data_IF_440370234837
#
_entry.id   IF_440370234837
#
_cell.length_a   1.000
_cell.length_b   1.000
_cell.length_c   1.000
_cell.angle_alpha   90.00
_cell.angle_beta   90.00
_cell.angle_gamma   90.00
#
_symmetry.space_group_name_H-M   'P 1'
#
loop_
_entity.id
_entity.type
_entity.pdbx_description
1 polymer ?
#
# COMPACT_ATOMS: atom_id res chain seq x y z
N UNK A 1 10.70 -3.75 4.07
CA UNK A 1 12.01 -4.59 2.78
C UNK A 1 13.11 -4.58 3.36
N UNK A 2 14.01 -3.57 3.45
CA UNK A 2 15.35 -3.53 4.43
C UNK A 2 15.28 -4.63 5.43
N UNK A 3 14.88 -4.07 6.39
CA UNK A 3 14.57 -5.51 7.56
C UNK A 3 14.47 -6.67 7.27
N UNK A 4 13.92 -7.11 6.01
CA UNK A 4 13.64 -7.98 5.99
C UNK A 4 14.88 -9.09 5.12
N UNK A 5 15.50 -8.53 4.65
CA UNK A 5 16.45 -8.30 3.45
C UNK A 5 17.56 -8.55 4.08
N UNK A 6 17.93 -7.97 5.53
CA UNK A 6 18.46 -7.98 6.50
C UNK A 6 18.84 -8.80 7.22
N UNK A 7 17.55 -9.69 7.08
CA UNK A 7 17.07 -10.59 8.48
C UNK A 7 16.99 -9.98 9.91
N UNK A 8 16.17 -8.49 10.04
CA UNK A 8 16.06 -7.87 10.99
C UNK A 8 14.56 -8.40 11.74
N UNK A 9 14.35 -9.34 12.57
CA UNK A 9 13.54 -9.79 13.20
C UNK A 9 12.48 -9.11 14.10
N UNK A 10 13.10 -7.92 14.83
CA UNK A 10 12.48 -7.49 15.78
C UNK A 10 12.24 -6.44 15.57
N UNK A 11 11.12 -5.93 14.14
CA UNK A 11 10.41 -5.07 13.46
C UNK A 11 9.00 -5.61 13.42
N UNK A 12 8.07 -4.62 13.55
CA UNK A 12 6.32 -5.15 13.42
C UNK A 12 5.90 -3.92 12.24
N UNK A 13 5.50 -3.92 11.08
CA UNK A 13 4.88 -2.87 10.41
C UNK A 13 3.30 -2.90 10.83
N UNK A 14 2.79 -1.56 10.83
CA UNK A 14 1.71 -1.73 11.00
C UNK A 14 1.27 -0.43 9.69
N UNK A 15 0.44 -0.85 8.56
CA UNK A 15 0.00 -0.62 7.55
C UNK A 15 -0.97 -0.59 6.91
N UNK A 16 -1.87 -0.93 8.35
CA UNK A 16 -3.45 -1.07 7.88
C UNK A 16 -4.21 0.04 8.62
N UNK A 17 -5.33 0.05 8.48
CA UNK A 17 -6.37 0.55 9.55
C UNK A 17 -7.23 -0.45 9.80
N UNK A 18 -7.43 -1.40 9.45
CA UNK A 18 -8.44 -2.56 10.02
C UNK A 18 -8.14 -2.64 11.75
N UNK A 19 -9.77 -2.71 12.02
CA UNK A 19 -9.97 -3.16 13.74
C UNK A 19 -9.19 -3.84 14.01
N UNK A 20 -9.25 -5.61 13.59
CA UNK A 20 -9.00 -6.62 14.23
C UNK A 20 -7.80 -6.57 14.12
N UNK A 21 -7.14 -6.24 13.40
CA UNK A 21 -5.08 -5.71 13.15
C UNK A 21 -4.54 -5.03 14.35
N UNK A 22 -5.50 -3.94 14.50
CA UNK A 22 -4.91 -2.54 14.92
C UNK A 22 -4.93 -3.47 16.41
N UNK A 23 -6.62 -3.66 16.79
CA UNK A 23 -6.88 -3.83 18.19
C UNK A 23 -5.93 -5.18 18.66
N UNK A 24 -5.85 -6.23 17.78
CA UNK A 24 -4.85 -7.15 18.65
C UNK A 24 -3.42 -6.81 18.54
N UNK A 25 -3.05 -5.53 17.81
CA UNK A 25 -1.50 -5.35 18.32
C UNK A 25 -0.91 -5.08 20.00
N UNK A 26 0.13 -5.83 20.26
CA UNK A 26 0.49 -5.14 21.60
C UNK A 26 1.34 -4.26 21.17
N UNK A 27 1.30 -2.38 21.92
CA UNK A 27 1.89 -1.58 22.12
C UNK A 27 3.16 -0.99 23.08
N UNK A 28 2.61 -2.26 24.43
CA UNK A 28 3.51 -2.34 25.39
C UNK A 28 5.07 -2.80 25.47
N UNK A 29 5.75 -1.82 25.93
CA UNK A 29 7.47 -2.08 25.97
C UNK A 29 8.10 -2.11 24.52
N UNK A 30 7.46 -1.27 23.56
CA UNK A 30 7.89 -1.21 22.04
C UNK A 30 8.32 0.23 22.12
N UNK A 31 9.32 0.13 20.88
CA UNK A 31 9.30 1.47 20.33
C UNK A 31 8.96 2.09 19.62
N UNK A 32 7.95 2.99 19.37
CA UNK A 32 6.92 3.18 18.38
C UNK A 32 7.50 4.27 17.64
N UNK A 33 7.56 3.73 16.06
CA UNK A 33 8.27 4.54 15.24
C UNK A 33 7.05 5.16 14.23
N UNK A 34 6.14 6.08 14.58
CA UNK A 34 5.68 7.05 13.28
C UNK A 34 6.01 7.65 12.15
N UNK A 35 5.51 7.13 11.09
CA UNK A 35 6.66 7.27 9.68
C UNK A 35 4.93 8.00 8.74
N UNK A 36 5.45 9.58 8.46
CA UNK A 36 4.52 9.72 7.13
C UNK A 36 5.66 11.32 6.75
N UNK A 37 5.59 10.96 5.66
CA UNK A 37 6.30 12.35 4.94
C UNK A 37 5.86 13.31 4.79
N UNK A 38 3.93 13.58 4.65
CA UNK A 38 3.16 14.53 4.97
C UNK A 38 2.82 14.96 5.86
N UNK A 39 3.00 14.17 6.94
CA UNK A 39 2.33 14.48 8.57
C UNK A 39 1.61 14.45 8.29
N UNK A 40 0.13 14.05 7.37
CA UNK A 40 -1.32 14.36 7.73
C UNK A 40 -2.02 12.79 7.57
N UNK A 41 -1.08 11.53 6.98
CA UNK A 41 -1.66 10.06 6.61
C UNK A 41 -2.69 9.98 7.71
N UNK A 42 -4.07 9.62 7.48
CA UNK A 42 -4.92 9.58 8.37
C UNK A 42 -4.55 8.43 9.43
N UNK A 43 -4.49 7.17 8.20
CA UNK A 43 -4.16 5.90 9.20
C UNK A 43 -3.02 5.82 10.09
N UNK A 44 -2.00 6.57 9.76
CA UNK A 44 -0.75 6.51 10.70
C UNK A 44 -1.01 7.58 11.84
N UNK A 45 -1.92 8.67 11.98
CA UNK A 45 -2.24 9.74 13.00
C UNK A 45 -3.40 8.98 13.86
N UNK A 46 -4.52 8.08 13.06
CA UNK A 46 -5.20 7.08 13.66
C UNK A 46 -4.26 5.96 14.68
N UNK A 47 -3.30 5.19 14.31
CA UNK A 47 -2.64 4.39 14.78
C UNK A 47 -1.89 4.94 15.81
N UNK A 48 -1.19 6.35 15.64
CA UNK A 48 -0.24 6.42 16.77
C UNK A 48 -1.36 6.89 17.86
N UNK A 49 -2.35 7.62 17.64
CA UNK A 49 -3.46 7.95 18.54
C UNK A 49 -3.65 6.61 19.54
N UNK A 50 -3.89 5.74 18.89
CA UNK A 50 -4.66 4.61 19.50
C UNK A 50 -3.58 3.62 20.32
N UNK A 51 -2.61 3.65 19.35
CA UNK A 51 -0.85 2.95 20.55
C UNK A 51 -0.84 3.74 21.43
N UNK A 52 -0.64 4.98 21.78
CA UNK A 52 -0.69 5.86 22.95
C UNK A 52 -1.73 5.60 23.80
N UNK A 53 -2.48 5.22 23.77
CA UNK A 53 -3.40 5.54 24.49
C UNK A 53 -4.21 3.46 24.76
N UNK A 54 -3.18 2.57 24.43
CA UNK A 54 -2.97 1.73 24.56
C UNK A 54 -1.83 0.71 24.98
N UNK A 55 -1.02 1.67 25.59
CA UNK A 55 0.19 1.13 26.55
C UNK A 55 1.67 1.30 25.34
N UNK A 56 1.34 2.20 24.49
CA UNK A 56 3.23 2.45 24.12
C UNK A 56 2.98 3.95 25.14
N UNK A 57 4.32 4.13 25.01
CA UNK A 57 4.87 5.26 26.28
C UNK A 57 5.11 6.55 24.86
N UNK A 58 4.75 7.77 25.23
CA UNK A 58 5.42 9.35 24.60
C UNK A 58 6.83 9.11 25.00
N UNK A 59 7.58 8.39 25.41
CA UNK A 59 8.91 8.63 25.81
C UNK A 59 9.80 7.45 24.78
N UNK A 60 8.76 6.50 24.51
CA UNK A 60 9.55 5.92 23.27
C UNK A 60 8.99 5.73 21.87
N UNK A 61 8.48 7.19 21.49
CA UNK A 61 8.69 7.55 20.50
C UNK A 61 9.20 8.18 19.59
N UNK A 62 9.06 7.70 18.47
CA UNK A 62 10.52 8.18 17.17
C UNK A 62 9.18 8.48 16.18
N UNK A 63 9.15 9.71 15.67
CA UNK A 63 8.23 10.73 14.29
C UNK A 63 9.63 10.56 13.37
N UNK A 64 9.10 10.20 12.25
CA UNK A 64 9.59 10.22 11.00
C UNK A 64 9.02 10.89 9.78
N UNK A 65 9.27 12.37 9.60
CA UNK A 65 8.73 13.31 8.57
C UNK A 65 9.10 14.48 7.97
N UNK A 66 8.90 15.07 6.77
CA UNK A 66 9.64 16.20 6.29
C UNK A 66 9.30 17.07 7.43
N UNK A 67 10.26 18.11 7.32
CA UNK A 67 10.49 19.47 8.27
C UNK A 67 9.30 20.57 8.21
N UNK A 68 8.42 20.81 8.99
CA UNK A 68 7.66 21.62 9.06
C UNK A 68 6.16 21.07 8.73
N UNK A 69 6.23 19.64 8.61
CA UNK A 69 4.57 19.05 9.25
C UNK A 69 4.11 19.22 10.15
N UNK A 70 2.44 18.30 10.10
CA UNK A 70 2.22 18.81 11.55
C UNK A 70 2.66 17.59 12.46
N UNK A 71 3.51 16.15 11.78
CA UNK A 71 4.00 15.69 12.85
C UNK A 71 5.31 16.53 13.12
N UNK A 72 5.83 16.74 12.27
CA UNK A 72 7.25 17.26 12.71
C UNK A 72 6.95 18.51 14.27
N UNK A 73 6.16 19.07 13.89
CA UNK A 73 5.30 20.42 15.01
C UNK A 73 5.12 19.70 16.43
N UNK A 74 4.04 18.54 15.95
CA UNK A 74 3.63 17.60 17.19
C UNK A 74 4.97 16.72 17.51
N UNK A 75 5.71 16.68 17.13
CA UNK A 75 6.59 16.19 17.93
C UNK A 75 8.31 16.54 18.40
N UNK A 76 7.98 17.84 18.12
CA UNK A 76 8.86 18.73 18.87
C UNK A 76 7.91 19.27 19.97
N UNK A 77 6.63 19.51 19.97
CA UNK A 77 5.87 19.52 21.33
C UNK A 77 5.44 18.72 22.81
N UNK A 78 5.92 17.33 21.92
CA UNK A 78 5.74 16.44 22.79
C UNK A 78 7.32 15.47 23.44
N UNK A 79 8.06 16.56 22.99
CA UNK A 79 9.45 16.30 23.28
C UNK A 79 10.00 14.88 22.85
N UNK A 80 9.64 13.98 21.43
CA UNK A 80 9.60 12.56 21.45
C UNK A 80 11.10 13.21 19.85
N UNK A 81 11.56 12.12 19.84
CA UNK A 81 12.60 11.99 18.70
C UNK A 81 12.32 12.13 17.57
N UNK A 82 12.51 13.43 16.24
CA UNK A 82 12.08 13.82 15.36
C UNK A 82 13.28 13.47 14.43
N UNK A 83 13.50 12.53 13.48
CA UNK A 83 14.24 12.69 12.19
C UNK A 83 13.30 13.15 11.19
N UNK A 84 14.22 14.22 10.71
CA UNK A 84 13.18 14.67 9.46
C UNK A 84 14.19 14.02 8.05
N UNK A 85 12.98 14.04 7.09
CA UNK A 85 13.03 13.39 5.54
C UNK A 85 13.53 14.74 4.71
N UNK A 86 13.87 14.28 3.26
CA UNK A 86 14.10 15.24 2.08
C UNK A 86 12.91 15.76 1.73
N UNK A 87 12.36 16.20 1.73
CA UNK A 87 10.95 17.05 0.95
C UNK A 87 11.24 16.72 -0.13
N UNK A 88 12.47 16.69 -0.87
CA UNK A 88 12.66 16.32 -2.39
C UNK A 88 12.46 15.43 -2.84
N UNK A 89 12.71 14.39 -1.87
CA UNK A 89 12.69 12.84 -2.26
C UNK A 89 11.06 12.02 -1.79
N UNK A 90 10.79 12.14 -3.26
CA UNK A 90 8.92 11.37 -3.53
C UNK A 90 9.12 9.72 -2.73
N UNK A 91 7.61 10.06 -2.12
CA UNK A 91 7.62 8.49 -1.10
C UNK A 91 8.26 7.09 -1.25
N UNK A 92 7.61 6.93 -2.31
CA UNK A 92 8.07 5.33 -2.88
C UNK A 92 9.74 5.46 -3.48
N UNK A 93 10.06 6.52 -3.42
CA UNK A 93 11.59 6.47 -4.00
C UNK A 93 12.62 6.89 -2.54
N UNK A 94 11.74 6.46 -1.27
CA UNK A 94 12.28 6.85 0.27
C UNK A 94 13.20 5.90 0.78
N UNK A 95 13.22 4.74 0.05
CA UNK A 95 13.36 3.08 1.05
C UNK A 95 14.55 3.33 1.31
N UNK A 96 15.44 3.96 0.96
CA UNK A 96 17.39 4.28 1.46
C UNK A 96 17.58 5.52 2.05
N UNK A 97 16.29 6.20 2.19
CA UNK A 97 16.67 7.62 3.07
C UNK A 97 16.07 7.11 4.62
N UNK A 98 16.41 8.29 5.44
CA UNK A 98 15.75 8.11 6.79
C UNK A 98 14.49 7.53 7.10
N UNK A 99 13.09 7.10 6.15
CA UNK A 99 12.07 6.61 6.56
C UNK A 99 12.25 5.31 6.43
N UNK A 100 13.77 4.45 5.64
CA UNK A 100 13.63 2.82 5.78
C UNK A 100 15.13 2.76 6.67
N UNK A 101 16.22 3.77 6.32
CA UNK A 101 17.13 3.33 7.66
C UNK A 101 17.15 3.27 8.74
N UNK A 102 16.69 4.58 9.47
CA UNK A 102 16.49 4.76 10.90
C UNK A 102 15.18 3.63 11.59
N UNK A 103 13.97 2.81 11.10
CA UNK A 103 13.46 1.88 11.48
C UNK A 103 14.54 0.65 11.40
N UNK A 104 15.59 0.08 10.82
CA UNK A 104 15.94 -0.91 10.75
C UNK A 104 17.22 -0.55 12.30
N UNK A 105 17.75 0.83 11.96
CA UNK A 105 19.00 0.90 12.92
C UNK A 105 18.11 1.10 14.88
N UNK A 106 17.16 1.55 14.55
CA UNK A 106 16.43 1.45 15.48
C UNK A 106 15.62 -0.44 16.15
N UNK A 107 15.37 -1.18 15.21
CA UNK A 107 15.46 -2.63 15.58
C UNK A 107 16.70 -3.29 15.58
N UNK A 108 17.72 -2.17 15.54
CA UNK A 108 18.66 -3.13 16.28
C UNK A 108 19.74 -4.03 14.73
N UNK A 109 19.97 -3.61 13.58
CA UNK A 109 20.50 -3.90 12.78
C UNK A 109 22.38 -2.71 12.42
N UNK A 110 23.08 -3.88 12.66
CA UNK A 110 24.33 -3.46 13.10
C UNK A 110 25.47 -2.90 12.09
N UNK A 111 24.81 -2.92 10.44
CA UNK A 111 25.04 -1.82 9.88
C UNK A 111 23.96 -1.58 8.72
N UNK A 112 24.19 -0.38 7.86
CA UNK A 112 22.94 0.20 6.90
C UNK A 112 23.90 -0.25 5.22
N UNK A 113 22.72 -0.74 4.68
CA UNK A 113 23.35 -0.70 3.33
C UNK A 113 23.61 0.48 2.51
N UNK A 114 24.87 0.29 2.31
CA UNK A 114 25.96 1.18 1.52
C UNK A 114 26.38 1.91 0.39
N UNK A 115 26.04 0.50 -0.27
CA UNK A 115 26.30 0.55 -1.82
C UNK A 115 25.51 0.82 -2.82
N UNK A 116 26.77 2.00 -3.84
CA UNK A 116 25.98 2.77 -5.07
C UNK A 116 26.22 2.36 -6.24
N UNK A 117 25.57 2.41 -6.67
CA UNK A 117 25.12 1.89 -8.47
C UNK A 117 26.29 2.64 -9.31
N UNK A 118 26.82 2.01 -9.63
CA UNK A 118 27.50 2.55 -10.78
C UNK A 118 26.80 2.95 -11.79
N UNK A 119 27.19 4.11 -12.42
CA UNK A 119 26.50 4.89 -13.62
C UNK A 119 26.50 4.23 -15.26
N UNK A 120 27.22 3.20 -15.23
CA UNK A 120 27.28 2.27 -16.55
C UNK A 120 26.16 1.38 -16.20
N UNK A 121 25.59 0.62 -15.08
CA UNK A 121 24.73 0.08 -14.64
C UNK A 121 23.20 0.76 -14.10
N UNK A 122 23.95 1.72 -14.01
CA UNK A 122 22.10 2.75 -13.37
C UNK A 122 21.87 3.06 -15.15
N UNK A 123 22.41 3.37 -15.95
CA UNK A 123 22.24 3.43 -17.97
C UNK A 123 21.86 1.92 -18.18
N UNK A 124 21.86 1.17 -17.84
CA UNK A 124 21.84 -0.37 -18.30
C UNK A 124 20.47 -0.73 -18.00
N UNK A 125 20.03 -0.03 -16.76
CA UNK A 125 18.75 -0.33 -16.12
C UNK A 125 17.62 0.57 -16.49
N UNK A 126 18.10 1.87 -17.09
CA UNK A 126 17.30 2.92 -17.36
C UNK A 126 16.97 1.69 -18.59
N UNK A 127 17.59 2.16 -19.13
CA UNK A 127 17.59 1.76 -20.80
C UNK A 127 16.51 0.53 -20.77
N UNK A 128 16.61 -0.84 -19.78
CA UNK A 128 16.13 -2.12 -20.05
C UNK A 128 14.63 -1.92 -19.09
N UNK A 129 14.16 -0.43 -18.23
CA UNK A 129 13.32 -0.36 -17.98
C UNK A 129 12.17 0.68 -19.42
N UNK A 130 13.36 1.33 -20.05
CA UNK A 130 12.57 1.87 -21.53
C UNK A 130 12.45 0.68 -22.73
N UNK A 131 13.15 -0.40 -22.92
CA UNK A 131 12.85 -1.17 -23.68
C UNK A 131 11.52 -2.23 -23.26
N UNK A 132 10.93 -2.40 -21.52
CA UNK A 132 10.00 -3.19 -21.64
C UNK A 132 8.64 -2.30 -21.60
N UNK A 133 8.42 -1.24 -21.78
CA UNK A 133 7.51 -0.17 -22.26
C UNK A 133 6.60 -0.26 -22.90
N UNK A 134 5.36 -1.06 -22.78
CA UNK A 134 4.58 -1.83 -23.58
C UNK A 134 4.28 -0.62 -24.73
N UNK A 135 4.11 -0.98 -25.87
CA UNK A 135 3.70 0.28 -27.64
C UNK A 135 2.55 0.66 -27.12
N UNK A 136 1.34 -0.68 -26.50
CA UNK A 136 0.18 -0.33 -25.76
C UNK A 136 -0.05 0.72 -25.06
N UNK A 137 0.77 1.50 -24.19
CA UNK A 137 0.93 2.30 -23.03
C UNK A 137 0.37 1.30 -21.69
N UNK A 138 0.46 0.15 -22.16
CA UNK A 138 -0.58 -0.90 -21.11
C UNK A 138 -0.48 -1.88 -21.03
N UNK A 139 0.47 -2.87 -19.30
CA UNK A 139 0.21 -4.08 -19.70
C UNK A 139 0.74 -4.41 -18.10
N UNK A 140 0.76 -5.63 -17.70
CA UNK A 140 1.11 -6.87 -16.96
C UNK A 140 2.66 -6.63 -16.25
N UNK A 141 3.05 -6.44 -15.09
CA UNK A 141 4.68 -6.97 -15.25
C UNK A 141 4.51 -8.18 -14.00
N UNK A 142 5.50 -8.67 -14.02
CA UNK A 142 5.71 -9.95 -12.38
C UNK A 142 6.87 -8.80 -11.74
N UNK A 143 6.43 -9.27 -10.37
CA UNK A 143 7.87 -8.90 -9.46
C UNK A 143 8.10 -9.84 -8.67
N UNK A 144 9.02 -9.84 -7.95
CA UNK A 144 10.20 -10.48 -7.45
C UNK A 144 9.58 -11.34 -6.28
N UNK A 145 8.22 -12.26 -6.27
CA UNK A 145 7.74 -12.72 -5.39
C UNK A 145 6.01 -12.19 -5.38
N UNK A 146 5.48 -12.43 -4.10
CA UNK A 146 3.92 -11.98 -3.87
C UNK A 146 4.19 -10.90 -3.34
N UNK A 147 3.57 -9.66 -3.74
CA UNK A 147 3.38 -8.19 -2.61
C UNK A 147 2.68 -8.99 -1.29
N UNK A 148 1.56 -9.92 -1.56
CA UNK A 148 1.06 -10.27 -0.46
C UNK A 148 1.58 -10.74 0.82
N UNK A 149 2.84 -11.45 0.67
CA UNK A 149 3.95 -12.19 1.74
C UNK A 149 5.49 -11.95 1.49
N UNK A 150 5.68 -10.92 0.88
CA UNK A 150 7.19 -10.28 0.72
C UNK A 150 7.02 -8.64 0.44
N UNK A 151 8.04 -7.99 1.49
CA UNK A 151 7.88 -6.65 1.36
C UNK A 151 8.57 -6.13 0.60
N UNK A 152 9.48 -7.01 -0.16
CA UNK A 152 10.43 -6.73 -0.92
C UNK A 152 9.66 -6.38 -2.97
N UNK A 153 8.69 -7.30 -2.94
CA UNK A 153 8.14 -7.80 -3.83
C UNK A 153 6.93 -6.67 -3.84
N UNK A 154 6.25 -6.12 -2.75
CA UNK A 154 5.48 -5.17 -2.27
C UNK A 154 5.68 -3.83 -2.64
N UNK A 155 7.16 -3.24 -2.36
CA UNK A 155 7.82 -2.51 -2.57
C UNK A 155 8.24 -2.06 -4.26
N UNK A 156 8.47 -2.95 -4.66
CA UNK A 156 8.53 -3.18 -6.13
C UNK A 156 7.34 -2.64 -6.67
N UNK A 157 5.83 -3.27 -5.89
CA UNK A 157 4.52 -3.01 -6.54
C UNK A 157 4.05 -1.82 -6.62
N UNK A 158 4.47 -1.17 -5.10
CA UNK A 158 4.37 0.43 -5.22
C UNK A 158 5.06 0.84 -5.71
N UNK A 159 6.47 0.99 -6.53
CA UNK A 159 7.45 1.65 -7.49
C UNK A 159 6.88 1.91 -8.30
N UNK A 160 6.43 0.74 -9.24
CA UNK A 160 6.27 0.41 -10.17
C UNK A 160 4.58 1.02 -10.67
N UNK A 161 3.23 0.89 -10.10
CA UNK A 161 2.46 1.02 -9.56
C UNK A 161 1.88 2.80 -10.12
N UNK A 162 2.50 3.00 -8.65
CA UNK A 162 2.17 4.49 -8.79
C UNK A 162 2.88 5.52 -9.83
N UNK A 163 3.64 4.82 -10.15
CA UNK A 163 5.08 5.74 -10.96
C UNK A 163 4.52 5.63 -12.61
N UNK A 164 3.80 4.51 -12.98
CA UNK A 164 3.48 4.26 -14.27
C UNK A 164 1.49 4.36 -14.15
N UNK A 165 1.18 4.61 -13.75
CA UNK A 165 -0.17 4.00 -13.39
C UNK A 165 -1.35 5.92 -13.71
N UNK A 166 -0.51 6.34 -14.84
CA UNK A 166 -1.06 7.46 -15.17
C UNK A 166 -1.58 7.77 -16.78
N UNK A 167 -2.62 8.72 -17.25
CA UNK A 167 -3.41 9.32 -18.47
C UNK A 167 -3.51 7.73 -19.55
N UNK A 168 -4.36 7.00 -18.51
CA UNK A 168 -4.46 5.80 -18.91
C UNK A 168 -3.55 4.62 -19.62
N UNK A 169 -2.49 4.84 -18.63
CA UNK A 169 -1.04 4.12 -19.39
C UNK A 169 -0.75 3.13 -17.83
N UNK A 170 0.37 2.28 -17.64
CA UNK A 170 0.82 1.87 -16.81
C UNK A 170 1.47 0.19 -17.20
N UNK A 171 2.05 -0.03 -15.99
CA UNK A 171 2.51 -1.70 -16.00
C UNK A 171 1.65 -1.99 -14.40
N UNK A 172 0.28 -3.61 -14.63
CA UNK A 172 0.13 -3.79 -13.16
C UNK A 172 0.92 -4.79 -12.97
N UNK A 173 1.36 -4.76 -11.34
CA UNK A 173 1.99 -5.75 -11.09
C UNK A 173 1.61 -6.75 -10.43
N UNK A 174 1.93 -8.05 -11.06
CA UNK A 174 1.61 -9.21 -10.48
C UNK A 174 2.36 -10.00 -10.03
N UNK A 175 1.99 -11.21 -9.20
CA UNK A 175 3.18 -11.74 -8.56
C UNK A 175 3.96 -12.39 -9.55
N UNK A 176 5.42 -12.59 -9.02
CA UNK A 176 6.35 -13.31 -9.97
C UNK A 176 7.18 -14.57 -9.10
N UNK A 177 8.45 -14.98 -9.62
CA UNK A 177 9.10 -15.94 -8.73
C UNK A 177 9.91 -15.45 -7.79
N UNK A 178 10.25 -15.81 -6.87
CA UNK A 178 10.77 -15.10 -5.77
C UNK A 178 12.36 -15.14 -6.19
N UNK A 179 12.45 -13.91 -6.39
CA UNK A 179 14.41 -13.65 -6.38
C UNK A 179 15.48 -13.43 -5.33
N UNK A 180 16.37 -14.22 -5.45
CA UNK A 180 17.48 -14.23 -4.30
C UNK A 180 17.99 -12.64 -4.70
N UNK A 181 17.63 -11.52 -3.45
CA UNK A 181 18.63 -10.04 -3.60
C UNK A 181 20.03 -10.70 -2.86
N UNK A 182 20.69 -10.34 -3.52
CA UNK A 182 22.37 -10.62 -3.29
C UNK A 182 22.81 -9.06 -2.42
N UNK A 183 22.55 -7.53 -2.92
CA UNK A 183 22.37 -6.78 -2.12
C UNK A 183 21.33 -5.61 -2.35
N UNK A 184 20.73 -5.09 -1.05
CA UNK A 184 19.28 -4.68 -1.29
C UNK A 184 19.48 -3.51 -1.49
N UNK A 185 20.63 -2.92 -1.48
CA UNK A 185 20.81 -1.07 -1.86
C UNK A 185 20.93 -0.80 -3.25
N UNK A 186 21.85 -2.39 -4.25
CA UNK A 186 21.88 -1.96 -5.49
C UNK A 186 20.72 -2.46 -6.55
N UNK A 187 19.52 -3.44 -5.20
CA UNK A 187 18.35 -3.66 -5.94
C UNK A 187 17.50 -2.56 -5.75
N UNK A 188 17.40 -1.93 -5.20
CA UNK A 188 16.71 -0.44 -4.91
C UNK A 188 16.81 0.62 -5.72
N UNK A 189 18.23 0.81 -6.23
CA UNK A 189 18.85 1.89 -7.06
C UNK A 189 18.75 1.30 -8.95
N UNK A 190 18.96 -0.02 -9.17
CA UNK A 190 18.44 -0.74 -10.45
C UNK A 190 17.16 -0.55 -10.45
N UNK A 191 16.21 -1.00 -9.52
CA UNK A 191 14.52 -1.07 -10.11
C UNK A 191 14.12 0.91 -9.88
N UNK A 192 14.78 1.87 -9.09
CA UNK A 192 14.47 3.17 -9.44
C UNK A 192 14.63 3.22 -10.99
N UNK A 193 15.73 3.12 -11.74
CA UNK A 193 16.34 3.12 -12.54
C UNK A 193 15.66 2.97 -13.81
N UNK A 194 15.09 1.72 -13.68
CA UNK A 194 14.05 0.67 -14.58
C UNK A 194 13.01 1.47 -14.66
N UNK A 195 12.44 1.91 -13.78
CA UNK A 195 10.91 2.31 -13.18
C UNK A 195 11.39 3.72 -13.92
N UNK A 196 12.44 4.96 -14.18
CA UNK A 196 12.10 5.85 -14.64
C UNK A 196 12.42 5.79 -15.76
N UNK A 197 13.59 4.77 -16.68
CA UNK A 197 13.46 4.46 -17.85
C UNK A 197 11.99 4.16 -18.40
N UNK A 198 11.26 3.32 -17.81
CA UNK A 198 9.66 3.14 -18.51
C UNK A 198 9.06 4.13 -18.13
N UNK A 199 8.92 4.73 -17.26
CA UNK A 199 8.05 5.93 -17.08
C UNK A 199 8.01 6.84 -18.51
N UNK A 200 9.87 7.10 -18.98
CA UNK A 200 10.47 7.83 -19.86
C UNK A 200 9.73 7.28 -21.24
N UNK A 201 9.53 5.94 -21.58
CA UNK A 201 8.88 5.50 -22.70
C UNK A 201 7.44 6.15 -22.54
N UNK A 202 6.84 5.31 -21.31
CA UNK A 202 5.47 5.80 -21.32
C UNK A 202 4.92 7.23 -21.66
N UNK A 203 6.31 8.32 -21.27
CA UNK A 203 5.40 9.45 -21.78
C UNK A 203 5.02 9.86 -20.27
N UNK A 204 5.19 9.22 -19.05
CA UNK A 204 4.48 10.03 -17.94
C UNK A 204 5.71 10.69 -16.93
N UNK A 205 5.37 11.38 -15.95
CA UNK A 205 6.53 11.50 -14.85
C UNK A 205 6.47 10.55 -14.08
N UNK A 206 7.84 9.94 -13.24
CA UNK A 206 7.86 8.90 -12.27
C UNK A 206 7.39 9.41 -11.24
N UNK A 207 7.36 11.25 -10.70
CA UNK A 207 7.63 11.93 -9.72
C UNK A 207 6.27 12.70 -9.15
N UNK A 208 5.16 12.43 -9.99
CA UNK A 208 3.55 12.83 -9.91
C UNK A 208 2.99 11.82 -9.12
N UNK A 209 2.09 12.15 -8.13
CA UNK A 209 1.11 11.65 -7.69
C UNK A 209 -0.40 12.26 -7.54
N UNK A 210 -1.08 12.36 -9.00
CA UNK A 210 -2.33 13.22 -8.52
C UNK A 210 -3.38 12.92 -8.47
N UNK A 211 -3.55 11.23 -7.94
CA UNK A 211 -5.03 11.11 -7.74
C UNK A 211 -4.62 10.40 -6.26
N UNK A 212 -3.44 10.86 -5.06
CA UNK A 212 -3.49 10.52 -4.01
C UNK A 212 -4.31 11.33 -3.19
N UNK A 213 -4.48 12.46 -3.47
CA UNK A 213 -5.56 13.85 -2.65
C UNK A 213 -7.04 13.37 -3.08
N UNK A 214 -6.83 12.68 -3.68
CA UNK A 214 -8.74 12.64 -3.95
C UNK A 214 -9.37 11.54 -3.45
N UNK A 215 -8.77 10.32 -2.94
CA UNK A 215 -8.73 9.15 -2.04
C UNK A 215 -9.31 10.34 -0.52
N UNK A 216 -8.24 10.73 -0.28
CA UNK A 216 -8.04 11.51 1.09
C UNK A 216 -9.44 12.40 1.58
N UNK A 217 -9.75 13.38 0.20
CA UNK A 217 -10.72 13.71 0.48
C UNK A 217 -12.11 13.28 0.50
N UNK A 218 -12.48 12.21 0.01
CA UNK A 218 -13.52 11.39 0.35
C UNK A 218 -13.59 10.35 1.33
N UNK A 219 -12.31 10.09 1.52
CA UNK A 219 -12.43 9.39 3.14
C UNK A 219 -12.75 10.50 3.99
N UNK A 220 -12.32 11.87 4.07
CA UNK A 220 -12.53 12.54 5.01
C UNK A 220 -14.57 12.83 4.80
N UNK A 221 -14.86 12.59 3.81
CA UNK A 221 -16.36 13.02 3.43
C UNK A 221 -16.80 12.39 3.58
N UNK A 222 -16.63 10.71 3.63
CA UNK A 222 -17.24 9.61 4.28
C UNK A 222 -17.28 9.46 6.00
N UNK A 223 -15.94 9.88 6.26
CA UNK A 223 -16.00 9.83 7.38
C UNK A 223 -17.10 10.46 8.26
N UNK A 224 -17.37 12.03 7.63
CA UNK A 224 -18.12 13.00 8.32
C UNK A 224 -19.89 12.74 7.50
N UNK A 225 -20.22 12.23 6.21
CA UNK A 225 -21.29 11.87 6.57
C UNK A 225 -21.39 10.81 5.45
N UNK A 226 -21.27 9.41 6.03
CA UNK A 226 -21.41 8.45 5.39
C UNK A 226 -22.73 7.78 4.12
N UNK A 227 -22.27 7.59 3.51
CA UNK A 227 -23.28 7.12 1.96
C UNK A 227 -23.61 5.67 2.10
N UNK A 228 -24.57 5.28 2.15
CA UNK A 228 -25.64 3.92 2.00
C UNK A 228 -24.37 2.99 1.39
N UNK A 229 -23.50 2.06 1.69
CA UNK A 229 -23.15 0.89 1.12
C UNK A 229 -23.85 0.30 0.25
N UNK A 230 -23.51 -0.39 -1.08
CA UNK A 230 -23.95 -0.54 -2.23
C UNK A 230 -23.18 -2.22 -2.77
N UNK A 231 -23.79 -3.46 -1.97
CA UNK A 231 -23.24 -4.64 -2.03
C UNK A 231 -24.38 -5.78 -3.19
N UNK A 232 -23.23 -6.05 -3.99
CA UNK A 232 -23.80 -7.35 -4.09
C UNK A 232 -24.22 -8.56 -3.26
N UNK A 233 -24.84 -9.54 -3.67
CA UNK A 233 -24.72 -11.21 -3.29
C UNK A 233 -23.83 -11.50 -4.31
N UNK A 234 -23.22 -12.31 -3.49
CA UNK A 234 -21.89 -12.88 -3.66
C UNK A 234 -22.54 -14.16 -4.94
N UNK A 235 -23.65 -14.30 -4.76
CA UNK A 235 -24.25 -15.33 -5.73
C UNK A 235 -24.33 -14.86 -6.94
N UNK A 236 -24.32 -13.46 -7.15
CA UNK A 236 -24.37 -13.15 -8.51
C UNK A 236 -22.80 -12.58 -9.27
N UNK A 237 -21.71 -13.13 -8.19
CA UNK A 237 -20.40 -12.53 -8.78
C UNK A 237 -20.13 -13.47 -10.41
N UNK A 238 -20.42 -14.75 -10.52
CA UNK A 238 -19.70 -15.40 -11.47
C UNK A 238 -20.42 -14.79 -12.88
N UNK A 239 -20.92 -14.18 -13.12
CA UNK A 239 -21.47 -13.53 -14.69
C UNK A 239 -20.68 -12.24 -14.67
N UNK A 240 -20.43 -11.52 -13.55
CA UNK A 240 -19.09 -10.50 -13.07
C UNK A 240 -17.88 -11.09 -13.72
N UNK A 241 -17.26 -12.63 -13.04
CA UNK A 241 -15.87 -12.94 -13.13
C UNK A 241 -15.91 -13.67 -15.11
N UNK A 242 -16.76 -14.50 -15.07
CA UNK A 242 -17.02 -15.05 -16.79
C UNK A 242 -16.66 -13.99 -17.60
N UNK A 243 -16.86 -12.75 -17.46
CA UNK A 243 -16.45 -11.66 -18.27
C UNK A 243 -14.84 -11.40 -19.05
N UNK A 244 -14.57 -12.08 -17.74
CA UNK A 244 -12.29 -11.81 -18.34
C UNK A 244 -12.12 -10.15 -17.97
N UNK A 245 -11.01 -10.31 -18.51
CA UNK A 245 -10.05 -9.34 -18.39
C UNK A 245 -9.49 -9.24 -17.40
N UNK A 246 -8.46 -8.12 -17.21
CA UNK A 246 -7.47 -8.16 -15.86
C UNK A 246 -8.91 -7.13 -15.05
N UNK A 247 -8.41 -7.56 -13.79
CA UNK A 247 -8.48 -7.13 -12.81
C UNK A 247 -8.35 -7.24 -11.10
N UNK A 248 -8.73 -6.45 -10.44
CA UNK A 248 -7.72 -6.26 -9.01
C UNK A 248 -8.79 -6.60 -8.05
N UNK A 249 -8.13 -7.63 -7.27
CA UNK A 249 -8.83 -7.88 -5.66
C UNK A 249 -8.66 -6.76 -4.40
N UNK A 250 -9.40 -5.86 -4.28
CA UNK A 250 -9.33 -5.13 -3.37
C UNK A 250 -10.21 -4.93 -2.09
N UNK A 251 -9.23 -6.05 -1.18
CA UNK A 251 -9.70 -6.90 0.01
C UNK A 251 -9.23 -5.99 1.28
N UNK A 252 -10.48 -4.97 1.67
CA UNK A 252 -10.74 -4.28 3.02
C UNK A 252 -10.83 -5.74 4.50
N UNK A 253 -9.71 -6.05 4.28
CA UNK A 253 -9.80 -6.66 5.69
C UNK A 253 -8.56 -7.00 6.84
N UNK A 254 -8.52 -8.08 6.99
CA UNK A 254 -7.25 -7.61 8.68
C UNK A 254 -5.66 -8.37 7.91
N UNK A 255 -4.36 -8.02 8.16
CA UNK A 255 -3.37 -8.46 7.76
C UNK A 255 -3.13 -10.26 7.66
N UNK A 256 -3.88 -10.29 8.80
CA UNK A 256 -4.14 -12.18 8.41
C UNK A 256 -4.23 -12.68 7.38
N UNK A 257 -5.58 -12.10 6.99
CA UNK A 257 -5.82 -12.76 5.56
C UNK A 257 -4.96 -12.81 4.34
N UNK A 258 -3.66 -11.97 4.13
CA UNK A 258 -3.40 -11.98 2.95
C UNK A 258 -2.62 -13.50 2.52
N UNK A 259 -2.49 -14.54 3.19
CA UNK A 259 -2.85 -15.76 2.51
C UNK A 259 -4.01 -16.55 1.97
N UNK A 260 -5.50 -15.44 2.16
CA UNK A 260 -6.16 -16.66 1.92
C UNK A 260 -6.49 -15.64 0.95
N UNK A 261 -6.15 -14.21 0.67
CA UNK A 261 -6.28 -13.79 -0.71
C UNK A 261 -5.54 -13.94 -1.53
N UNK A 262 -4.08 -14.24 -1.52
CA UNK A 262 -3.33 -14.90 -2.67
C UNK A 262 -3.66 -15.83 -2.97
N UNK A 263 -4.39 -16.76 -2.09
CA UNK A 263 -5.29 -17.96 -2.55
C UNK A 263 -6.59 -17.98 -3.74
N UNK A 264 -7.15 -16.83 -3.16
CA UNK A 264 -8.28 -16.27 -4.07
C UNK A 264 -7.88 -15.87 -5.45
N UNK A 265 -6.85 -15.00 -5.49
CA UNK A 265 -6.04 -14.88 -6.20
C UNK A 265 -5.75 -15.43 -7.65
N UNK A 266 -4.85 -16.81 -6.65
CA UNK A 266 -4.77 -17.96 -7.96
C UNK A 266 -5.34 -18.91 -8.50
N UNK A 267 -6.81 -19.24 -7.67
CA UNK A 267 -7.95 -19.67 -8.16
C UNK A 267 -8.63 -19.07 -9.59
N UNK A 268 -8.14 -17.83 -9.15
CA UNK A 268 -9.03 -16.94 -10.29
C UNK A 268 -8.13 -16.82 -11.55
N UNK A 269 -6.47 -17.13 -11.27
CA UNK A 269 -5.42 -16.81 -12.41
C UNK A 269 -6.06 -18.91 -12.77
N UNK A 270 -6.09 -19.58 -12.45
CA UNK A 270 -5.95 -20.87 -12.75
C UNK A 270 -7.36 -20.75 -13.72
N UNK A 271 -8.40 -19.73 -13.37
CA UNK A 271 -9.61 -19.62 -14.22
C UNK A 271 -9.08 -19.16 -15.79
N UNK A 272 -7.91 -18.27 -15.64
CA UNK A 272 -6.89 -17.56 -16.92
C UNK A 272 -7.35 -16.51 -16.79
N UNK A 273 -7.65 -15.86 -15.86
CA UNK A 273 -8.08 -14.25 -15.53
C UNK A 273 -6.24 -13.36 -14.64
N UNK A 274 -6.12 -12.29 -15.59
CA UNK A 274 -4.67 -11.62 -14.98
C UNK A 274 -5.09 -10.91 -13.78
N UNK A 275 -4.96 -11.19 -12.19
CA UNK A 275 -5.46 -10.71 -11.40
C UNK A 275 -4.30 -10.47 -10.37
N UNK A 276 -4.72 -9.14 -10.35
CA UNK A 276 -3.59 -8.39 -9.19
C UNK A 276 -4.36 -8.39 -7.95
N UNK A 277 -3.94 -7.80 -6.86
CA UNK A 277 -4.69 -8.50 -5.59
C UNK A 277 -3.94 -7.40 -4.30
N UNK A 278 -4.76 -6.32 -3.17
CA UNK A 278 -4.15 -5.97 -2.59
C UNK A 278 -5.12 -5.76 -1.79
N UNK A 279 -4.52 -5.73 0.26
CA UNK A 279 -4.88 -5.21 1.39
C UNK A 279 -5.14 -3.69 1.51
N UNK A 280 -6.47 -3.38 1.62
CA UNK A 280 -7.12 -1.94 2.02
C UNK A 280 -7.13 -1.74 3.38
N UNK A 281 -6.54 -0.18 3.79
CA UNK A 281 -6.07 0.58 2.91
C UNK A 281 -4.67 0.71 2.66
N UNK A 282 -4.04 -0.23 2.75
CA UNK A 282 -2.52 -0.17 2.04
C UNK A 282 -2.43 -0.22 0.87
N UNK A 283 -2.78 -0.53 -0.15
CA UNK A 283 -2.90 -0.26 -1.63
C UNK A 283 -3.50 1.14 -1.80
N UNK A 284 -3.86 1.28 -1.14
CA UNK A 284 -4.47 2.67 -1.57
C UNK A 284 -3.24 3.92 -1.93
N UNK A 285 -2.35 3.54 -0.91
CA UNK A 285 -1.07 4.51 -1.18
C UNK A 285 0.10 3.11 -1.89
N UNK A 286 -0.46 2.57 -3.12
CA UNK A 286 0.50 1.00 -3.75
C UNK A 286 -0.20 1.67 -4.83
N UNK A 287 -1.29 0.69 -5.27
CA UNK A 287 -2.29 0.61 -6.73
C UNK A 287 -2.80 1.36 -6.94
N UNK A 288 -3.47 2.18 -5.97
CA UNK A 288 -4.51 3.11 -6.06
C UNK A 288 -4.19 3.72 -7.12
N UNK A 289 -2.69 4.38 -7.25
CA UNK A 289 -3.00 5.21 -8.48
C UNK A 289 -3.09 4.80 -9.33
N UNK A 290 -2.64 2.91 -10.19
CA UNK A 290 -2.76 2.60 -11.51
C UNK A 290 -4.25 2.02 -11.24
N UNK A 291 -5.32 1.91 -10.60
CA UNK A 291 -6.39 1.37 -10.61
C UNK A 291 -7.50 2.66 -11.03
N UNK A 292 -6.88 3.98 -10.94
CA UNK A 292 -7.51 5.59 -10.98
C UNK A 292 -7.10 5.58 -12.22
N UNK A 293 -5.14 5.79 -12.46
CA UNK A 293 -5.01 6.76 -13.73
C UNK A 293 -4.74 5.75 -14.91
N UNK A 294 -4.82 4.54 -14.85
CA UNK A 294 -4.33 3.07 -15.16
C UNK A 294 -5.78 2.62 -16.45
N UNK A 295 -5.44 2.03 -17.20
CA UNK A 295 -5.77 1.33 -18.21
C UNK A 295 -7.45 0.87 -18.18
N UNK A 296 -8.43 1.75 -18.75
CA UNK A 296 -9.83 1.61 -18.92
C UNK A 296 -10.70 0.34 -19.03
N UNK A 297 -9.43 -0.67 -18.94
CA UNK A 297 -10.22 -2.25 -18.96
C UNK A 297 -9.82 -2.78 -17.48
N UNK A 298 -9.32 -1.92 -16.49
CA UNK A 298 -9.06 -2.94 -15.30
C UNK A 298 -10.89 -2.84 -14.58
N UNK A 299 -11.14 -3.96 -13.85
CA UNK A 299 -12.00 -4.59 -13.40
C UNK A 299 -12.10 -3.94 -11.64
N UNK A 300 -12.63 -4.14 -11.03
CA UNK A 300 -12.07 -4.14 -9.48
C UNK A 300 -13.19 -5.17 -8.70
N UNK A 301 -12.83 -5.99 -7.65
CA UNK A 301 -14.07 -6.69 -6.95
C UNK A 301 -13.31 -6.28 -5.46
N UNK A 302 -13.97 -5.54 -4.93
CA UNK A 302 -13.68 -4.83 -3.42
C UNK A 302 -14.21 -5.62 -2.52
N UNK A 303 -13.81 -6.48 -1.76
CA UNK A 303 -14.15 -7.18 -0.91
C UNK A 303 -14.32 -6.34 0.30
N UNK A 304 -15.42 -6.31 1.45
CA UNK A 304 -14.95 -5.51 2.51
C UNK A 304 -15.57 -7.17 3.74
N UNK A 305 -14.40 -7.36 4.38
CA UNK A 305 -14.35 -8.27 5.52
C UNK A 305 -15.07 -7.65 6.57
N UNK A 306 -16.58 -7.34 7.10
CA UNK A 306 -16.77 -7.35 8.50
C UNK A 306 -15.79 -7.52 9.54
N UNK A 307 -15.25 -6.43 10.47
CA UNK A 307 -14.52 -6.83 11.72
C UNK A 307 -14.99 -7.38 12.62
N UNK A 308 -14.40 -8.31 13.03
CA UNK A 308 -14.96 -9.11 14.51
C UNK A 308 -14.79 -8.50 15.54
N UNK A 309 -13.65 -7.39 15.94
CA UNK A 309 -13.50 -6.59 17.01
C UNK A 309 -15.02 -5.21 17.22
N UNK A 310 -15.05 -5.13 18.65
CA UNK A 310 -15.69 -4.24 19.18
C UNK A 310 -15.40 -2.72 18.67
N UNK A 311 -16.23 -1.83 18.06
CA UNK A 311 -15.96 -0.47 17.71
C UNK A 311 -15.47 0.21 19.02
N UNK A 312 -14.42 0.67 18.79
CA UNK A 312 -13.97 1.69 19.83
C UNK A 312 -13.24 3.20 19.33
N UNK A 313 -13.72 4.10 20.00
CA UNK A 313 -13.22 5.47 19.41
C UNK A 313 -12.01 5.85 19.53
N UNK A 314 -11.53 6.40 18.73
CA UNK A 314 -9.90 6.72 18.46
C UNK A 314 -9.98 7.86 19.57
N UNK A 315 -8.72 8.25 20.40
CA UNK A 315 -8.42 9.18 21.48
C UNK A 315 -8.28 10.27 20.81
N UNK A 316 -8.67 10.99 20.94
CA UNK A 316 -8.99 12.62 20.18
C UNK A 316 -9.41 12.47 18.93
N UNK A 317 -10.52 11.91 18.00
CA UNK A 317 -11.19 11.53 17.21
C UNK A 317 -12.91 11.10 17.45
N UNK A 318 -13.56 12.00 16.75
CA UNK A 318 -15.06 11.44 16.40
C UNK A 318 -15.61 10.14 15.75
N UNK A 319 -14.46 9.11 15.52
CA UNK A 319 -14.63 8.02 14.83
C UNK A 319 -13.56 6.76 15.33
N UNK A 320 -14.19 5.87 15.59
CA UNK A 320 -13.91 4.38 15.24
C UNK A 320 -12.53 3.85 14.08
N UNK A 321 -11.72 2.77 14.34
CA UNK A 321 -11.19 2.40 12.87
C UNK A 321 -12.15 1.45 12.24
N UNK A 322 -13.70 1.14 12.93
CA UNK A 322 -14.56 0.51 11.64
C UNK A 322 -14.93 1.63 10.98
N UNK A 323 -15.42 3.10 11.55
CA UNK A 323 -15.87 3.89 10.58
C UNK A 323 -14.65 4.09 9.38
N UNK A 324 -13.39 4.22 10.09
CA UNK A 324 -12.65 4.76 9.12
C UNK A 324 -12.10 3.76 7.93
N UNK A 325 -12.19 2.40 7.98
CA UNK A 325 -12.26 1.49 7.16
C UNK A 325 -13.58 1.43 6.01
N UNK A 326 -14.71 1.43 6.61
CA UNK A 326 -15.77 1.77 6.14
C UNK A 326 -15.93 3.30 5.10
N UNK A 327 -15.46 4.45 5.62
CA UNK A 327 -14.84 5.32 4.44
C UNK A 327 -14.10 5.19 3.56
N UNK A 328 -12.91 4.44 4.07
CA UNK A 328 -12.30 4.51 3.01
C UNK A 328 -12.62 3.33 1.96
N UNK A 329 -13.27 2.33 2.53
CA UNK A 329 -14.00 1.63 1.61
C UNK A 329 -14.79 2.24 0.23
N UNK A 330 -15.83 2.88 0.93
CA UNK A 330 -16.54 4.12 0.05
C UNK A 330 -15.98 5.21 -0.57
N UNK A 331 -14.96 5.58 -0.14
CA UNK A 331 -14.37 6.73 -0.59
C UNK A 331 -13.88 6.04 -1.93
N UNK A 332 -12.89 4.95 -2.27
CA UNK A 332 -11.93 4.56 -2.90
C UNK A 332 -13.48 4.18 -3.90
N UNK A 333 -14.21 3.05 -3.67
CA UNK A 333 -15.61 2.92 -4.48
C UNK A 333 -16.03 3.86 -5.57
N UNK A 334 -16.74 4.94 -4.95
CA UNK A 334 -16.82 6.28 -5.15
C UNK A 334 -16.43 6.61 -6.43
N UNK A 335 -14.40 6.92 -5.85
CA UNK A 335 -13.70 7.72 -7.17
C UNK A 335 -13.46 6.58 -8.15
N UNK A 336 -13.91 5.15 -8.00
CA UNK A 336 -13.98 4.30 -9.09
C UNK A 336 -14.91 4.65 -10.20
N UNK A 337 -15.98 4.24 -9.49
CA UNK A 337 -17.51 4.62 -10.34
C UNK A 337 -17.44 6.08 -10.76
N UNK A 338 -17.14 6.77 -10.22
CA UNK A 338 -17.14 8.07 -10.85
C UNK A 338 -16.31 8.63 -12.16
N UNK A 339 -15.00 7.67 -12.17
CA UNK A 339 -14.49 7.62 -13.17
C UNK A 339 -14.71 6.32 -14.47
N UNK A 340 -15.92 6.17 -14.42
CA UNK A 340 -16.41 4.99 -15.12
C UNK A 340 -15.71 3.58 -15.26
N UNK A 341 -15.36 3.05 -13.83
CA UNK A 341 -14.98 1.83 -13.39
C UNK A 341 -15.66 0.91 -13.36
N UNK A 342 -15.01 -0.48 -13.80
CA UNK A 342 -16.68 -1.76 -13.38
C UNK A 342 -15.92 -2.21 -12.19
N UNK A 343 -16.46 -1.74 -11.37
CA UNK A 343 -16.14 -2.08 -9.75
C UNK A 343 -17.34 -2.29 -9.05
N UNK A 344 -17.05 -3.68 -8.42
CA UNK A 344 -18.41 -4.70 -7.99
C UNK A 344 -17.96 -4.56 -6.27
N UNK A 345 -18.88 -5.01 -5.22
CA UNK A 345 -18.49 -4.75 -4.37
C UNK A 345 -19.31 -6.03 -3.29
N UNK A 346 -18.10 -7.06 -2.85
CA UNK A 346 -18.90 -7.79 -1.82
C UNK A 346 -18.79 -7.16 -0.64
N UNK A 347 -19.53 -8.43 0.52
CA UNK A 347 -19.80 -7.86 2.10
C UNK A 347 -19.13 -9.36 2.97
N UNK A 348 -18.23 -9.72 3.27
CA UNK A 348 -18.32 -10.88 4.03
C UNK A 348 -18.39 -11.25 5.71
N UNK A 349 -19.28 -11.50 5.66
CA UNK A 349 -18.87 -12.09 7.66
C UNK A 349 -18.02 -12.25 8.32
N UNK A 350 -17.45 -11.82 9.55
CA UNK A 350 -15.87 -12.48 9.97
C UNK A 350 -16.08 -13.87 9.70
N UNK A 351 -14.90 -14.66 9.84
CA UNK A 351 -14.57 -15.80 9.46
C UNK A 351 -15.52 -16.46 7.89
N UNK A 352 -16.17 -15.86 7.41
CA UNK A 352 -16.46 -16.53 5.86
C UNK A 352 -14.98 -16.79 4.89
N UNK A 353 -14.76 -17.44 4.30
CA UNK A 353 -13.66 -17.89 3.51
C UNK A 353 -13.91 -17.26 2.20
N UNK A 354 -12.68 -16.51 2.26
CA UNK A 354 -13.00 -15.60 0.98
C UNK A 354 -12.76 -16.80 -0.94
N UNK A 355 -12.58 -17.97 -0.26
CA UNK A 355 -12.87 -18.76 -1.85
C UNK A 355 -14.20 -19.02 -2.36
N UNK A 356 -15.15 -19.09 -0.77
CA UNK A 356 -16.46 -19.06 -1.17
C UNK A 356 -17.19 -17.92 -2.33
N UNK A 357 -16.01 -17.07 -2.38
CA UNK A 357 -16.69 -16.50 -4.11
C UNK A 357 -16.81 -16.86 -4.96
N UNK A 358 -16.29 -18.20 -5.01
CA UNK A 358 -16.04 -18.78 -6.60
C UNK A 358 -17.33 -20.00 -6.73
N UNK A 359 -18.05 -19.94 -5.49
CA UNK A 359 -19.48 -20.86 -5.91
C UNK A 359 -20.54 -20.14 -5.10
#
# INVERSE_FOLDING_TARGET
MLASELGCTDLTILDTSHPDTIQSTNFENVNLVVSSKSGGTVETIASMAYALSHGARASDLTIITDPGTPLDELGQSLGAVVLQGDPQTGGRFSALSVFGIAPILIAGATSVPETVLGEEEWIESFVHGMQAAPPSGWDTMTVSGDPLTSFTALWEEQLLAESTGKDGKGLLPTPGAPRKILDIALHVQRTHAFTVGLCTALGVNPFDQPDVESAKRRTFAELSSPTPDEFIDPANLGGWIERGGPFVLQVYGPLSCAPEVASLRSSMAMMGHEVSAGLGPRYLHSTGQIHKGGSASLRFLQILIEPSSTPERISGREYSFHDLLGAQARGDFQDLTGRGRDVVRVKLAPGEHLLGLLH
#
